data_IF_000018262368
#
_entry.id   IF_000018262368
#
_cell.length_a   1.000
_cell.length_b   1.000
_cell.length_c   1.000
_cell.angle_alpha   90.00
_cell.angle_beta   90.00
_cell.angle_gamma   90.00
#
_symmetry.space_group_name_H-M   'P 1'
#
loop_
_entity.id
_entity.type
_entity.pdbx_description
1 polymer ?
#
# COMPACT_ATOMS: atom_id res chain seq x y z
N UNK A 1 -3.02 -2.56 -10.89
CA UNK A 1 -2.26 -0.97 -10.72
C UNK A 1 -3.71 -0.42 -10.36
N UNK A 2 -3.65 0.16 -8.82
CA UNK A 2 -4.81 0.50 -8.41
C UNK A 2 -4.90 1.93 -8.58
N UNK A 3 -3.56 2.92 -8.54
CA UNK A 3 -2.99 4.03 -8.59
C UNK A 3 -2.11 4.49 -9.35
N UNK A 4 -1.95 5.11 -9.97
CA UNK A 4 -0.62 5.64 -10.87
C UNK A 4 -0.23 7.54 -10.60
N UNK A 5 0.84 7.62 -10.64
CA UNK A 5 1.19 9.25 -10.44
C UNK A 5 2.56 9.33 -10.89
N UNK A 6 2.97 11.12 -11.13
CA UNK A 6 4.42 11.10 -11.20
C UNK A 6 4.45 11.76 -9.36
N UNK A 7 3.98 11.83 -8.74
CA UNK A 7 3.86 11.88 -7.41
C UNK A 7 3.56 11.23 -6.25
N UNK A 8 3.58 11.13 -4.78
CA UNK A 8 2.89 9.78 -4.33
C UNK A 8 1.72 10.83 -3.78
N UNK A 9 1.51 12.16 -3.50
CA UNK A 9 0.14 12.64 -3.57
C UNK A 9 -0.82 12.84 -4.59
N UNK A 10 -0.80 12.26 -5.70
CA UNK A 10 -1.20 12.10 -7.10
C UNK A 10 -1.90 10.91 -6.79
N UNK A 11 -1.17 10.01 -6.77
CA UNK A 11 -1.64 8.52 -6.49
C UNK A 11 -2.14 8.06 -4.93
N UNK A 12 -2.20 9.21 -4.23
CA UNK A 12 -3.12 9.04 -3.03
C UNK A 12 -4.58 9.44 -3.63
N UNK A 13 -4.42 10.86 -4.24
CA UNK A 13 -5.71 11.46 -4.67
C UNK A 13 -6.65 10.02 -5.35
N UNK A 14 -5.73 9.62 -6.25
CA UNK A 14 -6.51 8.75 -7.04
C UNK A 14 -6.44 6.99 -6.11
N UNK A 15 -6.13 7.04 -5.40
CA UNK A 15 -6.81 6.15 -4.23
C UNK A 15 -7.75 5.99 -3.69
N UNK A 16 -7.86 7.39 -3.04
CA UNK A 16 -8.73 7.84 -2.33
C UNK A 16 -10.32 8.23 -3.31
N UNK A 17 -9.87 7.44 -4.25
CA UNK A 17 -11.30 7.81 -5.19
C UNK A 17 -12.40 6.45 -4.95
N UNK A 18 -13.81 6.91 -5.18
CA UNK A 18 -14.49 5.76 -4.24
C UNK A 18 -14.29 4.36 -4.98
N UNK A 19 -14.17 4.37 -6.39
CA UNK A 19 -13.70 2.98 -7.01
C UNK A 19 -12.60 2.00 -6.06
N UNK A 20 -11.36 3.00 -6.41
CA UNK A 20 -10.28 2.32 -5.93
C UNK A 20 -10.09 2.05 -4.44
N UNK A 21 -10.34 3.03 -4.09
CA UNK A 21 -10.72 2.73 -2.19
C UNK A 21 -11.77 1.53 -2.01
N UNK A 22 -12.92 1.44 -2.47
CA UNK A 22 -13.98 0.30 -2.59
C UNK A 22 -13.05 -1.10 -2.91
N UNK A 23 -12.03 -0.60 -4.50
CA UNK A 23 -11.58 -2.19 -4.74
C UNK A 23 -9.97 -2.81 -3.60
N UNK A 24 -9.68 -1.70 -2.99
CA UNK A 24 -8.65 -1.43 -1.75
C UNK A 24 -8.96 -2.44 -0.59
N UNK A 25 -10.38 -1.49 -0.01
CA UNK A 25 -11.05 -2.36 0.92
C UNK A 25 -11.76 -3.46 0.89
N UNK A 26 -11.78 -4.10 -0.27
CA UNK A 26 -12.46 -5.34 -0.87
C UNK A 26 -11.40 -6.29 -0.16
N UNK A 27 -10.03 -6.00 -0.52
CA UNK A 27 -9.13 -7.05 -0.68
C UNK A 27 -8.29 -6.67 0.70
N UNK A 28 -7.83 -5.64 1.12
CA UNK A 28 -7.46 -5.34 2.74
C UNK A 28 -8.22 -4.67 3.48
N UNK A 29 -8.97 -5.13 4.78
CA UNK A 29 -9.85 -6.21 5.52
C UNK A 29 -9.55 -6.96 6.94
N UNK A 30 -9.97 -6.95 7.44
CA UNK A 30 -9.79 -7.39 8.90
C UNK A 30 -9.68 -9.17 8.39
N UNK A 31 -10.76 -9.88 7.33
CA UNK A 31 -10.72 -10.80 7.37
C UNK A 31 -9.04 -11.54 6.85
N UNK A 32 -8.68 -10.99 6.36
CA UNK A 32 -6.79 -11.21 5.43
C UNK A 32 -6.03 -10.36 5.61
N UNK A 33 -4.87 -11.40 5.73
CA UNK A 33 -3.37 -10.85 5.87
C UNK A 33 -3.47 -10.09 4.80
N UNK A 34 -2.43 -9.07 5.18
CA UNK A 34 -1.87 -8.03 4.26
C UNK A 34 -0.21 -8.35 4.54
N UNK A 35 0.70 -7.62 3.78
CA UNK A 35 2.31 -7.21 3.41
C UNK A 35 2.59 -6.22 2.84
N UNK A 36 3.22 -5.30 3.55
CA UNK A 36 3.34 -3.88 2.19
C UNK A 36 4.94 -4.37 1.32
N UNK A 37 5.50 -3.92 0.45
CA UNK A 37 6.39 -4.25 -0.49
C UNK A 37 7.12 -3.16 -1.37
N UNK A 38 7.86 -2.70 -0.90
CA UNK A 38 8.20 -1.28 -1.71
C UNK A 38 9.59 -1.73 -2.95
N UNK A 39 9.42 -1.55 -4.10
CA UNK A 39 10.33 -2.07 -5.40
C UNK A 39 10.44 -0.55 -5.85
N UNK A 40 11.68 -0.58 -5.64
CA UNK A 40 12.35 0.84 -6.31
C UNK A 40 13.04 0.08 -7.41
N UNK A 41 13.77 0.58 -8.60
CA UNK A 41 14.41 0.07 -10.04
C UNK A 41 15.92 0.84 -9.79
N UNK A 42 16.54 0.14 -9.86
CA UNK A 42 18.15 0.77 -9.69
C UNK A 42 18.53 1.20 -8.50
N UNK A 43 17.78 0.85 -7.04
CA UNK A 43 18.34 1.77 -6.17
C UNK A 43 17.66 0.55 -4.88
N UNK A 44 18.18 0.40 -3.93
CA UNK A 44 17.96 -0.24 -2.44
C UNK A 44 17.08 0.83 -1.74
N UNK A 45 16.57 0.21 -1.21
CA UNK A 45 15.60 1.04 -0.18
C UNK A 45 15.95 0.64 1.10
N UNK A 46 16.28 1.73 2.21
CA UNK A 46 16.42 1.19 3.38
C UNK A 46 15.33 0.40 4.47
N UNK A 47 15.76 0.34 5.52
CA UNK A 47 13.40 0.19 6.41
C UNK A 47 13.52 1.35 6.63
N UNK A 48 13.77 2.27 7.11
CA UNK A 48 13.92 3.28 7.02
C UNK A 48 12.97 4.41 6.13
N UNK A 49 13.31 4.42 5.03
CA UNK A 49 12.30 5.11 3.58
C UNK A 49 11.40 4.03 3.18
N UNK A 50 11.65 2.59 3.49
CA UNK A 50 10.47 1.84 3.04
C UNK A 50 8.83 1.90 4.25
N UNK A 51 9.70 2.14 5.76
CA UNK A 51 8.73 2.24 6.78
C UNK A 51 8.00 4.23 6.56
N UNK A 52 8.80 5.06 5.98
CA UNK A 52 8.38 6.54 5.42
C UNK A 52 6.91 6.29 4.65
N UNK A 53 7.76 5.78 3.55
CA UNK A 53 6.49 5.43 1.93
C UNK A 53 5.29 4.71 2.81
N UNK A 54 5.65 3.82 3.43
CA UNK A 54 4.09 2.55 3.82
C UNK A 54 3.20 4.11 4.87
N UNK A 55 4.11 4.35 5.71
CA UNK A 55 3.31 5.49 6.50
C UNK A 55 2.38 6.78 5.87
N UNK A 56 3.11 7.28 4.50
CA UNK A 56 2.20 7.85 3.47
C UNK A 56 0.77 7.37 3.15
N UNK A 57 0.58 6.18 3.21
CA UNK A 57 -0.11 5.30 2.76
C UNK A 57 -1.08 5.19 3.95
N UNK A 58 -0.84 4.90 5.20
CA UNK A 58 -1.68 5.14 6.40
C UNK A 58 -2.85 5.29 6.08
N UNK A 59 -3.65 6.82 5.82
CA UNK A 59 -4.89 7.04 5.97
C UNK A 59 -6.07 6.02 5.03
N UNK A 60 -5.45 5.49 4.16
CA UNK A 60 -6.39 3.86 2.99
C UNK A 60 -6.89 3.39 4.00
N UNK A 61 -5.84 3.15 5.39
CA UNK A 61 -6.22 1.50 6.18
C UNK A 61 -7.29 2.43 7.62
N UNK A 62 -8.04 1.17 8.23
CA UNK A 62 -8.51 1.29 9.29
C UNK A 62 -7.77 1.26 10.53
N UNK A 63 -6.75 0.64 10.68
CA UNK A 63 -5.84 0.04 11.89
C UNK A 63 -6.41 -1.25 12.07
N UNK A 64 -7.41 -2.00 11.22
CA UNK A 64 -8.12 -3.13 11.86
C UNK A 64 -7.47 -4.57 11.26
N UNK A 65 -6.68 -4.26 9.91
CA UNK A 65 -6.29 -5.38 9.17
C UNK A 65 -5.08 -6.02 9.68
N UNK A 66 -5.47 -7.25 9.66
CA UNK A 66 -3.98 -8.07 10.15
C UNK A 66 -2.60 -8.36 9.56
N UNK A 67 -1.44 -8.10 9.62
CA UNK A 67 -0.34 -8.03 9.07
C UNK A 67 0.31 -9.79 9.02
N UNK A 68 0.78 -10.25 8.35
CA UNK A 68 1.50 -11.60 7.71
C UNK A 68 2.18 -10.88 6.80
N UNK A 69 3.95 -11.28 7.35
CA UNK A 69 5.06 -10.72 6.72
C UNK A 69 5.32 -12.20 5.41
N UNK A 70 5.18 -13.42 6.36
CA UNK A 70 5.75 -14.63 5.67
C UNK A 70 5.02 -15.30 4.76
N UNK A 71 3.58 -14.78 5.16
CA UNK A 71 2.56 -15.66 4.20
C UNK A 71 1.33 -14.44 3.81
N UNK A 72 1.18 -13.85 3.53
CA UNK A 72 0.16 -12.75 3.57
C UNK A 72 -0.58 -13.35 2.23
N UNK A 73 -1.95 -13.24 2.38
CA UNK A 73 -3.02 -12.95 1.72
C UNK A 73 -3.40 -12.06 0.41
N UNK A 74 -2.95 -10.94 0.90
CA UNK A 74 -2.07 -9.73 -0.28
C UNK A 74 -1.16 -9.24 -0.20
N UNK A 75 -0.61 -8.92 -1.05
CA UNK A 75 0.71 -8.02 -1.51
C UNK A 75 1.08 -7.03 -1.82
N UNK A 76 0.52 -5.80 -1.31
CA UNK A 76 0.75 -4.51 -1.28
C UNK A 76 2.07 -4.14 -2.22
N UNK A 77 2.39 -3.79 -3.58
CA UNK A 77 3.27 -3.31 -4.12
C UNK A 77 3.33 -1.93 -4.47
N UNK A 78 4.29 -1.35 -3.71
CA UNK A 78 4.30 0.39 -4.53
C UNK A 78 5.84 0.06 -5.42
N UNK A 79 5.61 0.70 -6.60
CA UNK A 79 6.72 0.56 -7.77
C UNK A 79 7.58 1.98 -7.60
N UNK A 80 8.50 2.02 -7.81
CA UNK A 80 9.45 3.21 -8.21
C UNK A 80 10.51 2.97 -9.09
#
# INVERSE_FOLDING_TARGET
VWAEGETYEEVMEQMQRPENLSLFRRYVNDRRTWSFRVKAFGKSLSVEEQREKMNFFAPLFSGKERVSLEHPDVTLALAE
#
